data_IF_465685430421
#
_entry.id   IF_465685430421
#
_cell.length_a   1.000
_cell.length_b   1.000
_cell.length_c   1.000
_cell.angle_alpha   90.00
_cell.angle_beta   90.00
_cell.angle_gamma   90.00
#
_symmetry.space_group_name_H-M   'P 1'
#
loop_
_entity.id
_entity.type
_entity.pdbx_description
1 polymer ?
#
# COMPACT_ATOMS: atom_id res chain seq x y z
N UNK A 1 1.57 17.01 -4.18
CA UNK A 1 1.76 17.51 -2.31
C UNK A 1 1.78 16.82 -1.58
N UNK A 2 0.58 15.76 -1.66
CA UNK A 2 0.56 14.52 -0.54
C UNK A 2 1.98 13.52 -0.28
N UNK A 3 1.97 13.70 -1.24
CA UNK A 3 3.19 12.27 -1.03
C UNK A 3 4.57 13.12 -0.58
N UNK A 4 5.05 14.37 -0.81
CA UNK A 4 5.42 15.28 -0.11
C UNK A 4 5.52 15.56 1.80
N UNK A 5 4.29 15.43 1.85
CA UNK A 5 3.65 16.12 3.27
C UNK A 5 4.05 14.71 4.06
N UNK A 6 3.76 13.59 3.24
CA UNK A 6 3.69 12.45 3.84
C UNK A 6 5.32 11.78 4.17
N UNK A 7 5.77 12.06 2.81
CA UNK A 7 7.87 11.89 3.05
C UNK A 7 8.40 12.99 4.20
N UNK A 8 7.66 14.07 4.07
CA UNK A 8 8.28 15.51 5.72
C UNK A 8 7.95 14.55 6.93
N UNK A 9 6.78 14.04 7.25
CA UNK A 9 6.00 13.34 8.66
C UNK A 9 6.59 12.02 8.87
N UNK A 10 7.53 11.74 7.79
CA UNK A 10 8.33 10.20 7.97
C UNK A 10 9.15 10.32 8.53
N UNK A 11 9.85 11.73 7.83
CA UNK A 11 11.67 11.53 8.29
C UNK A 11 11.53 12.68 9.94
N UNK A 12 10.05 12.87 10.41
CA UNK A 12 10.27 13.41 11.91
C UNK A 12 10.72 12.48 13.11
N UNK A 13 9.96 10.97 12.95
CA UNK A 13 10.52 9.64 13.56
C UNK A 13 11.86 9.40 13.80
N UNK A 14 12.20 9.38 12.04
CA UNK A 14 13.37 9.04 12.08
C UNK A 14 14.70 9.79 12.39
N UNK A 15 14.41 11.11 12.32
CA UNK A 15 15.44 12.22 12.75
C UNK A 15 15.57 12.17 14.17
N UNK A 16 13.96 12.22 14.97
CA UNK A 16 13.98 11.74 16.31
C UNK A 16 14.55 10.55 17.22
N UNK A 17 14.88 9.23 16.43
CA UNK A 17 15.13 8.25 16.75
C UNK A 17 16.50 8.13 16.96
N UNK A 18 17.15 8.52 15.53
CA UNK A 18 18.31 9.04 15.10
C UNK A 18 19.43 9.77 16.41
N UNK A 19 18.72 10.83 16.80
CA UNK A 19 19.41 11.51 17.88
C UNK A 19 18.82 10.91 18.78
N UNK A 20 18.26 9.89 19.13
CA UNK A 20 17.82 9.49 20.41
C UNK A 20 19.21 8.09 20.61
N UNK A 21 19.64 7.71 19.30
CA UNK A 21 20.63 6.59 19.40
C UNK A 21 21.77 7.57 19.67
N UNK A 22 21.99 8.57 19.33
CA UNK A 22 23.64 9.23 19.06
C UNK A 22 23.20 10.13 20.76
N UNK A 23 22.41 10.37 20.96
CA UNK A 23 22.94 10.62 22.44
C UNK A 23 22.67 9.74 23.68
N UNK A 24 22.09 8.41 23.48
CA UNK A 24 22.56 7.18 24.52
C UNK A 24 23.87 7.04 24.02
N UNK A 25 24.57 7.04 22.72
CA UNK A 25 26.09 6.27 22.87
C UNK A 25 26.70 7.22 22.99
N UNK A 26 26.55 8.57 23.63
CA UNK A 26 27.04 9.35 24.38
C UNK A 26 27.31 10.00 25.91
N UNK A 27 26.13 9.36 26.13
CA UNK A 27 25.97 9.20 28.07
C UNK A 27 27.05 8.76 28.69
N UNK A 28 27.98 7.52 28.30
CA UNK A 28 29.20 6.88 28.57
C UNK A 28 30.53 7.72 28.14
N UNK A 29 30.61 9.08 27.84
CA UNK A 29 31.84 9.47 27.27
C UNK A 29 32.05 8.78 26.22
N UNK A 30 30.99 8.26 25.22
CA UNK A 30 30.93 7.73 24.22
C UNK A 30 31.39 6.69 23.92
N UNK A 31 31.69 5.87 24.55
CA UNK A 31 32.55 4.33 24.91
C UNK A 31 31.29 3.58 25.74
N UNK A 32 31.28 1.99 25.36
CA UNK A 32 30.42 0.90 25.87
C UNK A 32 30.84 0.69 27.91
N UNK A 33 31.98 1.07 28.10
CA UNK A 33 32.98 0.90 29.64
C UNK A 33 32.62 1.81 30.19
N UNK A 34 32.58 3.22 29.88
CA UNK A 34 31.73 4.01 30.47
C UNK A 34 30.27 4.30 30.93
N UNK A 35 29.03 3.84 29.85
CA UNK A 35 28.24 3.70 30.02
C UNK A 35 28.07 2.09 31.14
N UNK A 36 28.55 1.08 30.98
CA UNK A 36 28.67 0.49 31.92
C UNK A 36 29.13 0.80 33.45
N UNK A 37 29.82 1.75 34.05
CA UNK A 37 30.98 2.22 34.89
C UNK A 37 29.57 3.04 35.22
N UNK A 38 28.54 3.78 34.56
CA UNK A 38 27.58 4.49 35.53
C UNK A 38 26.45 3.56 35.89
N UNK A 39 26.37 1.95 35.56
CA UNK A 39 25.13 1.13 35.61
C UNK A 39 24.16 1.26 34.54
N UNK A 40 24.03 1.97 33.31
CA UNK A 40 23.15 2.09 32.72
C UNK A 40 23.65 1.31 31.47
N UNK A 41 23.96 0.19 31.41
CA UNK A 41 24.51 -0.81 30.00
C UNK A 41 22.68 -1.46 29.89
N UNK A 42 22.38 -1.79 30.62
CA UNK A 42 21.15 -2.83 30.03
C UNK A 42 20.16 -1.73 29.75
N UNK A 43 19.73 -0.33 29.99
CA UNK A 43 19.07 0.24 29.98
C UNK A 43 19.41 1.59 28.45
N UNK A 44 20.35 1.49 27.87
CA UNK A 44 21.21 2.16 26.71
C UNK A 44 20.82 1.12 25.54
N UNK A 45 21.05 -0.42 26.40
CA UNK A 45 21.31 -1.58 24.94
C UNK A 45 19.88 -1.89 24.74
N UNK A 46 18.90 -1.46 25.66
CA UNK A 46 17.13 -2.33 25.55
C UNK A 46 16.96 -0.72 24.70
N UNK A 47 17.01 0.52 25.22
CA UNK A 47 16.17 1.59 24.39
C UNK A 47 16.95 1.76 22.96
N UNK A 48 18.07 1.25 22.85
CA UNK A 48 18.89 1.21 21.86
C UNK A 48 18.05 -0.01 20.55
N UNK A 49 18.06 -0.99 21.13
CA UNK A 49 17.51 -2.01 20.56
C UNK A 49 15.77 -1.69 19.81
N UNK A 50 15.22 -1.43 21.20
CA UNK A 50 14.10 -0.66 20.86
C UNK A 50 13.86 0.50 19.64
N UNK A 51 14.66 1.46 20.01
CA UNK A 51 14.51 2.91 18.83
C UNK A 51 14.52 1.74 17.53
N UNK A 52 16.10 1.35 17.40
CA UNK A 52 16.52 0.75 16.17
C UNK A 52 15.08 -0.28 15.49
N UNK A 53 14.21 -0.97 16.20
CA UNK A 53 12.90 -1.79 15.67
C UNK A 53 11.55 -0.68 15.71
N UNK A 54 11.87 0.64 16.17
CA UNK A 54 10.80 1.04 15.74
C UNK A 54 10.99 2.17 14.34
N UNK A 55 12.13 2.16 14.56
CA UNK A 55 12.88 2.59 12.99
C UNK A 55 12.17 2.12 11.76
N UNK A 56 12.78 0.62 11.44
CA UNK A 56 12.02 -0.26 10.73
C UNK A 56 10.69 0.53 10.02
N UNK A 57 9.73 0.94 10.52
CA UNK A 57 8.89 0.77 9.88
C UNK A 57 8.70 2.12 9.04
N UNK A 58 9.08 3.88 9.69
CA UNK A 58 9.51 4.81 9.12
C UNK A 58 10.24 4.44 8.20
N UNK A 59 11.55 4.12 7.95
CA UNK A 59 12.19 3.63 6.86
C UNK A 59 11.42 3.07 5.67
N UNK A 60 11.18 1.89 6.16
CA UNK A 60 10.69 1.41 4.98
C UNK A 60 9.08 2.20 3.98
N UNK A 61 8.64 2.98 4.96
CA UNK A 61 7.68 4.42 3.94
C UNK A 61 8.06 4.76 3.24
N UNK A 62 9.27 5.63 3.70
CA UNK A 62 10.44 6.34 3.13
C UNK A 62 10.66 5.74 1.95
N UNK A 63 11.39 4.53 2.16
CA UNK A 63 11.93 3.47 1.15
C UNK A 63 11.05 3.64 -0.26
N UNK A 64 9.82 3.39 0.42
CA UNK A 64 8.81 2.94 -0.37
C UNK A 64 7.94 3.93 -0.87
N UNK A 65 8.38 5.51 -0.57
CA UNK A 65 7.81 6.65 -1.25
C UNK A 65 9.09 7.23 -2.24
N UNK A 66 9.92 7.09 -1.83
CA UNK A 66 11.23 7.20 -2.77
C UNK A 66 11.08 6.15 -4.24
N UNK A 67 11.37 5.00 -3.81
CA UNK A 67 11.30 3.77 -5.10
C UNK A 67 9.98 4.00 -5.80
N UNK A 68 8.90 4.57 -5.69
CA UNK A 68 7.73 4.80 -6.32
C UNK A 68 6.65 3.77 -6.22
N UNK A 69 7.06 2.73 -5.72
CA UNK A 69 6.38 1.13 -5.65
C UNK A 69 4.88 1.88 -4.83
N UNK A 70 4.71 3.13 -4.16
CA UNK A 70 3.07 3.20 -4.21
C UNK A 70 2.38 3.83 -5.08
N UNK A 71 2.95 3.48 -6.01
CA UNK A 71 2.16 3.63 -8.18
C UNK A 71 1.31 2.22 -7.44
N UNK A 72 0.36 1.65 -7.21
CA UNK A 72 -0.61 0.89 -7.67
C UNK A 72 -1.22 1.26 -8.76
N UNK A 73 -1.37 0.51 -10.04
CA UNK A 73 -2.33 0.79 -11.06
C UNK A 73 -3.69 0.81 -11.03
N UNK A 74 -4.40 2.00 -10.86
CA UNK A 74 -5.78 1.87 -10.64
C UNK A 74 -5.78 2.65 -9.44
N UNK A 75 -5.29 2.96 -8.48
CA UNK A 75 -5.51 3.92 -7.13
C UNK A 75 -5.71 5.24 -7.01
N UNK A 76 -5.80 5.75 -7.82
CA UNK A 76 -6.03 7.36 -7.84
C UNK A 76 -7.27 7.47 -8.29
N UNK A 77 -7.94 7.29 -7.24
CA UNK A 77 -9.56 8.63 -7.17
C UNK A 77 -8.94 9.54 -7.12
N UNK A 78 -8.01 10.34 -8.48
CA UNK A 78 -8.66 11.32 -8.68
C UNK A 78 -10.38 11.95 -8.81
N UNK A 79 -10.42 12.60 -7.68
CA UNK A 79 -11.42 13.63 -7.75
C UNK A 79 -11.64 14.91 -8.41
N UNK A 80 -11.59 14.29 -10.25
CA UNK A 80 -10.59 15.95 -10.96
C UNK A 80 -10.86 15.16 -11.71
N UNK A 81 -11.82 16.07 -12.32
CA UNK A 81 -12.46 15.77 -14.07
C UNK A 81 -11.86 15.81 -15.47
N UNK A 82 -12.22 15.75 -16.08
CA UNK A 82 -11.81 14.93 -17.54
C UNK A 82 -11.02 14.48 -17.81
N UNK A 83 -10.72 12.94 -17.93
CA UNK A 83 -10.72 12.01 -18.62
C UNK A 83 -11.83 11.16 -19.41
N UNK A 84 -12.06 11.29 -21.11
CA UNK A 84 -13.65 9.83 -21.03
C UNK A 84 -12.56 8.99 -20.83
N UNK A 85 -12.74 8.31 -19.80
CA UNK A 85 -13.04 6.71 -19.24
C UNK A 85 -14.09 6.41 -20.14
N UNK A 86 -13.77 5.24 -21.24
CA UNK A 86 -14.71 4.17 -21.32
C UNK A 86 -15.34 3.59 -20.30
N UNK A 87 -16.31 4.67 -19.42
CA UNK A 87 -16.70 4.30 -18.61
C UNK A 87 -17.94 3.47 -19.06
N UNK A 88 -18.36 2.23 -19.04
CA UNK A 88 -19.84 2.30 -18.42
C UNK A 88 -20.55 3.13 -19.09
N UNK A 89 -20.85 3.55 -19.97
CA UNK A 89 -22.29 4.59 -20.52
C UNK A 89 -23.18 3.98 -20.06
N UNK A 90 -24.53 3.77 -19.24
CA UNK A 90 -25.95 3.03 -18.73
C UNK A 90 -26.80 3.35 -19.64
N UNK A 91 -26.45 4.81 -20.07
CA UNK A 91 -27.47 5.68 -20.55
C UNK A 91 -27.40 5.14 -22.67
N UNK A 92 -26.12 4.70 -22.96
CA UNK A 92 -25.94 4.06 -23.91
C UNK A 92 -26.49 2.36 -24.22
N UNK A 93 -26.51 2.16 -22.94
CA UNK A 93 -26.32 0.51 -22.39
C UNK A 93 -28.16 0.51 -22.44
N UNK A 94 -28.49 1.73 -21.33
CA UNK A 94 -30.55 1.18 -21.93
C UNK A 94 -31.13 1.30 -22.89
N UNK A 95 -30.27 2.25 -24.06
CA UNK A 95 -30.70 2.32 -25.18
C UNK A 95 -30.53 1.40 -26.17
N UNK A 96 -29.45 0.89 -26.25
CA UNK A 96 -29.56 -0.31 -26.73
C UNK A 96 -30.49 -1.50 -26.09
N UNK A 97 -30.91 -1.47 -25.13
CA UNK A 97 -31.77 -2.43 -24.74
C UNK A 97 -33.47 -2.14 -25.07
N UNK A 98 -33.87 -0.82 -25.30
CA UNK A 98 -34.56 -0.39 -25.67
C UNK A 98 -35.34 -0.56 -26.85
N UNK A 99 -34.25 -0.22 -27.84
CA UNK A 99 -34.05 -0.38 -29.20
C UNK A 99 -33.93 -2.38 -29.90
N UNK A 100 -33.64 -2.82 -28.84
CA UNK A 100 -33.88 -4.42 -29.40
C UNK A 100 -35.16 -4.92 -28.70
N UNK A 101 -35.73 -3.84 -27.83
CA UNK A 101 -36.66 -4.46 -27.17
C UNK A 101 -38.05 -4.16 -28.20
N UNK A 102 -37.92 -2.61 -28.86
CA UNK A 102 -38.86 -3.05 -29.82
C UNK A 102 -38.45 -3.69 -31.19
N UNK A 103 -37.57 -4.25 -31.71
CA UNK A 103 -37.32 -4.98 -32.45
C UNK A 103 -37.43 -6.76 -31.57
N UNK A 104 -38.67 -6.78 -32.55
CA UNK A 104 -38.90 -8.65 -31.97
C UNK A 104 -38.01 -9.75 -32.29
N UNK A 105 -37.33 -9.99 -31.50
CA UNK A 105 -35.92 -11.14 -31.82
C UNK A 105 -36.29 -12.29 -33.21
N UNK A 106 -35.52 -12.34 -33.62
CA UNK A 106 -35.75 -13.62 -35.04
C UNK A 106 -36.20 -14.79 -33.62
N UNK A 107 -37.08 -15.43 -34.17
CA UNK A 107 -37.29 -16.51 -33.05
C UNK A 107 -36.62 -17.59 -33.63
N UNK A 108 -35.69 -18.60 -33.12
CA UNK A 108 -35.17 -19.23 -33.53
C UNK A 108 -33.56 -19.23 -32.97
N UNK A 109 -32.54 -20.47 -32.74
CA UNK A 109 -32.86 -21.50 -31.43
C UNK A 109 -31.55 -21.29 -30.72
N UNK A 110 -31.90 -22.27 -29.68
CA UNK A 110 -30.61 -22.96 -28.94
C UNK A 110 -30.25 -22.42 -27.37
N UNK A 111 -31.65 -22.64 -26.21
CA UNK A 111 -31.36 -23.00 -24.99
C UNK A 111 -30.61 -23.85 -24.23
N UNK A 112 -29.95 -25.30 -25.13
CA UNK A 112 -29.06 -25.96 -24.54
C UNK A 112 -27.77 -26.33 -24.79
N UNK A 113 -27.08 -24.94 -24.93
CA UNK A 113 -25.50 -25.24 -24.45
C UNK A 113 -25.12 -24.70 -22.88
N UNK A 114 -24.71 -25.46 -22.39
CA UNK A 114 -23.85 -24.80 -21.25
C UNK A 114 -22.49 -24.44 -21.90
N UNK A 115 -22.50 -23.42 -21.18
CA UNK A 115 -21.07 -22.26 -21.66
C UNK A 115 -19.92 -23.41 -20.82
N UNK A 116 -18.94 -23.26 -21.40
CA UNK A 116 -17.32 -24.04 -20.88
C UNK A 116 -17.27 -23.22 -19.59
N UNK A 117 -17.51 -23.57 -18.32
CA UNK A 117 -16.34 -22.70 -17.54
C UNK A 117 -15.01 -23.23 -17.70
N UNK A 118 -14.43 -22.32 -18.00
CA UNK A 118 -12.79 -22.36 -17.40
C UNK A 118 -12.69 -22.43 -16.40
N UNK A 119 -11.88 -23.44 -16.51
CA UNK A 119 -10.26 -23.44 -14.99
C UNK A 119 -11.10 -23.73 -13.36
N UNK A 120 -12.17 -25.14 -13.55
CA UNK A 120 -12.01 -25.31 -11.35
C UNK A 120 -10.70 -25.21 -10.81
N UNK A 121 -10.64 -24.59 -10.32
CA UNK A 121 -9.41 -25.04 -9.32
C UNK A 121 -9.86 -25.62 -8.56
N UNK A 122 -8.96 -26.88 -8.03
CA UNK A 122 -9.18 -27.61 -6.49
C UNK A 122 -10.09 -29.25 -6.35
N UNK A 123 -10.00 -29.44 -7.45
CA UNK A 123 -10.96 -31.03 -7.54
C UNK A 123 -9.76 -32.34 -7.40
N UNK A 124 -9.71 -32.73 -6.53
CA UNK A 124 -8.57 -34.02 -6.33
C UNK A 124 -9.86 -34.95 -6.02
N UNK A 125 -10.26 -36.00 -6.65
CA UNK A 125 -10.85 -37.53 -6.01
C UNK A 125 -10.79 -38.33 -7.23
N UNK A 126 -10.08 -39.56 -7.24
CA UNK A 126 -10.13 -40.62 -7.48
C UNK A 126 -10.99 -41.34 -6.88
#
# INVERSE_FOLDING_TARGET
MRAFFGWLLALIPVVYIGFLLWHFAGVGGGSMQGIAGIGLGPTVLGLSVIGLLFLIGPLVKMIRVASGSNRVPGAGIDIGDDRPTEGFDADAAFASYMSRRETAPPVEADLDRPAPRPGGFGRKGV
#
